data_IF_863259448080
#
_entry.id   IF_863259448080
#
_cell.length_a   1.000
_cell.length_b   1.000
_cell.length_c   1.000
_cell.angle_alpha   90.00
_cell.angle_beta   90.00
_cell.angle_gamma   90.00
#
_symmetry.space_group_name_H-M   'P 1'
#
loop_
_entity.id
_entity.type
_entity.pdbx_description
1 polymer ?
#
# COMPACT_ATOMS: atom_id res chain seq x y z
N UNK A 1 -39.54 -48.13 52.42
CA UNK A 1 -38.23 -46.31 52.43
C UNK A 1 -37.61 -46.94 50.82
N UNK A 2 -38.11 -45.47 50.28
CA UNK A 2 -37.51 -44.93 49.04
C UNK A 2 -36.08 -44.54 49.40
N UNK A 3 -34.90 -44.53 48.85
CA UNK A 3 -33.68 -43.85 48.14
C UNK A 3 -33.24 -44.94 47.33
N UNK A 4 -32.16 -44.41 46.57
CA UNK A 4 -32.55 -43.28 45.14
C UNK A 4 -31.58 -43.75 44.09
N UNK A 5 -32.41 -43.35 42.84
CA UNK A 5 -32.81 -43.47 41.54
C UNK A 5 -31.58 -42.63 40.92
N UNK A 6 -30.06 -42.66 41.75
CA UNK A 6 -29.29 -41.77 41.31
C UNK A 6 -28.65 -42.76 40.19
N UNK A 7 -28.43 -43.59 40.46
CA UNK A 7 -27.24 -44.35 39.19
C UNK A 7 -27.32 -44.82 38.01
N UNK A 8 -28.78 -44.22 37.59
CA UNK A 8 -29.72 -44.58 36.48
C UNK A 8 -29.85 -43.12 35.21
N UNK A 9 -28.54 -42.42 36.22
CA UNK A 9 -28.27 -41.43 34.08
C UNK A 9 -27.01 -41.61 34.03
N UNK A 10 -26.79 -42.70 33.65
CA UNK A 10 -25.68 -43.08 32.53
C UNK A 10 -26.71 -43.52 31.51
N UNK A 11 -27.26 -42.67 31.10
CA UNK A 11 -28.47 -42.81 29.95
C UNK A 11 -27.70 -43.38 28.77
N UNK A 12 -27.38 -44.29 28.46
CA UNK A 12 -27.00 -44.45 27.21
C UNK A 12 -26.84 -43.57 25.89
N UNK A 13 -25.59 -42.97 25.97
CA UNK A 13 -25.55 -42.43 25.26
C UNK A 13 -25.62 -42.84 23.69
N UNK A 14 -26.49 -42.83 23.04
CA UNK A 14 -26.95 -43.63 21.55
C UNK A 14 -25.61 -43.25 20.83
N UNK A 15 -25.32 -44.62 19.53
CA UNK A 15 -24.37 -44.65 18.65
C UNK A 15 -24.11 -43.50 18.34
N UNK A 16 -25.74 -42.93 17.79
CA UNK A 16 -25.91 -41.63 16.95
C UNK A 16 -25.52 -40.28 17.68
N UNK A 17 -25.54 -40.32 19.05
CA UNK A 17 -25.23 -39.13 19.63
C UNK A 17 -23.85 -38.98 19.77
N UNK A 18 -23.08 -40.03 20.00
CA UNK A 18 -21.92 -39.91 20.40
C UNK A 18 -20.96 -39.29 18.47
N UNK A 19 -21.66 -40.07 17.17
CA UNK A 19 -21.49 -39.79 15.73
C UNK A 19 -21.60 -38.13 16.19
N UNK A 20 -22.70 -37.34 16.15
CA UNK A 20 -23.07 -35.95 16.15
C UNK A 20 -21.99 -35.75 16.74
N UNK A 21 -21.90 -35.94 18.14
CA UNK A 21 -20.76 -34.76 18.89
C UNK A 21 -19.71 -34.78 18.22
N UNK A 22 -19.30 -35.94 18.03
CA UNK A 22 -17.50 -35.75 17.25
C UNK A 22 -17.45 -35.37 15.74
N UNK A 23 -18.28 -35.17 15.16
CA UNK A 23 -18.44 -33.89 14.04
C UNK A 23 -18.55 -33.29 14.30
N UNK A 24 -19.86 -32.18 15.11
CA UNK A 24 -19.50 -31.07 15.91
C UNK A 24 -18.04 -30.43 16.28
N UNK A 25 -17.68 -31.82 17.19
CA UNK A 25 -16.18 -30.68 17.74
C UNK A 25 -14.94 -30.81 16.26
N UNK A 26 -15.26 -31.91 15.24
CA UNK A 26 -14.40 -31.78 14.23
C UNK A 26 -14.78 -30.39 13.63
N UNK A 27 -16.07 -30.02 13.14
CA UNK A 27 -16.39 -29.03 12.78
C UNK A 27 -16.04 -27.47 13.39
N UNK A 28 -15.95 -27.77 14.85
CA UNK A 28 -15.80 -26.93 15.62
C UNK A 28 -14.24 -26.37 15.52
N UNK A 29 -13.46 -26.97 15.40
CA UNK A 29 -12.13 -27.27 15.57
C UNK A 29 -11.44 -26.63 13.90
N UNK A 30 -12.14 -27.09 12.79
CA UNK A 30 -11.83 -26.64 11.52
C UNK A 30 -12.09 -24.83 11.29
N UNK A 31 -13.49 -24.47 12.19
CA UNK A 31 -14.20 -23.17 12.01
C UNK A 31 -12.74 -22.26 13.05
N UNK A 32 -11.90 -22.75 13.88
CA UNK A 32 -11.53 -22.13 14.72
C UNK A 32 -10.17 -21.96 14.41
N UNK A 33 -9.80 -23.00 13.66
CA UNK A 33 -8.32 -23.15 12.93
C UNK A 33 -8.43 -22.24 11.87
N UNK A 34 -9.70 -21.72 10.87
CA UNK A 34 -10.06 -21.31 9.64
C UNK A 34 -9.97 -19.43 10.40
N UNK A 35 -10.08 -18.99 11.27
CA UNK A 35 -10.50 -18.05 11.98
C UNK A 35 -8.56 -17.51 12.39
N UNK A 36 -8.18 -18.86 13.52
CA UNK A 36 -6.68 -18.68 13.71
C UNK A 36 -5.72 -18.40 12.22
N UNK A 37 -5.80 -19.07 10.86
CA UNK A 37 -5.27 -18.65 10.02
C UNK A 37 -5.42 -17.47 9.22
N UNK A 38 -6.96 -17.19 9.49
CA UNK A 38 -7.40 -16.17 8.55
C UNK A 38 -6.65 -14.81 9.58
N UNK A 39 -6.59 -14.86 10.76
CA UNK A 39 -5.91 -13.66 11.60
C UNK A 39 -4.65 -13.51 11.51
N UNK A 40 -3.87 -14.70 11.12
CA UNK A 40 -2.55 -14.84 10.62
C UNK A 40 -2.02 -13.81 9.42
N UNK A 41 -3.34 -13.73 8.33
CA UNK A 41 -2.80 -12.68 7.13
C UNK A 41 -3.08 -11.19 8.17
N UNK A 42 -2.63 -10.87 8.52
CA UNK A 42 -2.70 -9.37 9.09
C UNK A 42 -2.01 -8.27 7.77
N UNK A 43 -3.25 -7.43 7.15
CA UNK A 43 -2.48 -6.82 5.77
C UNK A 43 -1.57 -6.34 6.17
N UNK A 44 -0.55 -6.83 4.68
CA UNK A 44 0.94 -6.75 4.46
C UNK A 44 1.12 -5.19 4.54
N UNK A 45 2.44 -5.55 5.37
CA UNK A 45 2.71 -3.71 5.77
C UNK A 45 2.61 -2.85 4.12
N UNK A 46 2.18 -1.82 4.00
CA UNK A 46 1.57 -1.33 3.05
C UNK A 46 3.77 -0.82 2.35
N UNK A 47 3.43 -1.31 1.67
CA UNK A 47 5.12 -0.42 0.82
C UNK A 47 5.22 1.49 1.02
N UNK A 48 5.93 1.41 2.22
CA UNK A 48 6.01 3.00 2.32
C UNK A 48 6.75 4.15 1.35
N UNK A 49 6.30 4.15 1.31
CA UNK A 49 6.83 5.74 -0.04
C UNK A 49 6.88 7.04 0.76
N UNK A 50 8.20 7.59 0.83
CA UNK A 50 8.04 8.89 1.62
C UNK A 50 9.00 9.91 1.55
N UNK A 51 8.49 11.11 1.25
CA UNK A 51 9.71 11.93 0.40
C UNK A 51 9.50 12.86 1.34
N UNK A 52 10.75 13.80 1.27
CA UNK A 52 10.68 15.43 1.77
C UNK A 52 10.60 16.25 0.09
N UNK A 53 9.91 17.30 0.43
CA UNK A 53 9.61 18.03 -0.39
C UNK A 53 10.45 19.45 0.06
N UNK A 54 10.80 19.93 -0.60
CA UNK A 54 11.80 21.87 -0.44
C UNK A 54 11.65 22.94 -1.76
N UNK A 55 11.16 23.83 -1.24
CA UNK A 55 11.50 24.48 -2.51
C UNK A 55 12.59 25.46 -2.47
N UNK A 56 12.89 25.28 -3.61
CA UNK A 56 14.09 25.48 -4.02
C UNK A 56 14.78 26.75 -5.08
N UNK A 57 14.38 28.15 -5.02
CA UNK A 57 13.94 28.75 -5.89
C UNK A 57 13.09 28.71 -6.72
N UNK A 58 12.93 28.38 -7.89
CA UNK A 58 11.90 28.33 -8.83
C UNK A 58 11.15 26.86 -9.26
N UNK A 59 12.26 26.19 -8.00
CA UNK A 59 11.80 24.31 -8.52
C UNK A 59 10.88 24.11 -6.91
N UNK A 60 10.41 22.89 -6.93
CA UNK A 60 10.15 22.06 -5.85
C UNK A 60 11.18 21.04 -6.10
N UNK A 61 11.77 20.21 -5.03
CA UNK A 61 13.25 19.55 -5.04
C UNK A 61 11.88 18.34 -3.63
N UNK A 62 12.18 17.26 -4.37
CA UNK A 62 11.64 16.28 -3.93
C UNK A 62 12.05 15.04 -3.87
N UNK A 63 13.07 15.03 -2.76
CA UNK A 63 13.90 13.73 -2.18
C UNK A 63 13.17 12.69 -1.76
N UNK A 64 13.62 11.35 -2.25
CA UNK A 64 13.02 9.98 -2.02
C UNK A 64 13.67 9.31 -0.96
N UNK A 65 12.94 9.34 0.15
CA UNK A 65 13.06 9.09 1.72
C UNK A 65 13.08 7.20 1.67
N UNK A 66 11.94 6.95 1.27
CA UNK A 66 11.50 5.46 1.22
C UNK A 66 10.74 5.03 0.02
N UNK A 67 11.55 3.78 -0.53
CA UNK A 67 10.46 3.97 -1.62
C UNK A 67 10.49 2.28 -1.96
N UNK A 68 9.22 1.51 -2.10
CA UNK A 68 9.43 0.38 -2.65
C UNK A 68 10.27 -0.21 -3.61
N UNK A 69 11.10 -1.30 -3.31
CA UNK A 69 12.18 -1.91 -4.36
C UNK A 69 11.84 -2.60 -5.37
N UNK A 70 12.54 -2.88 -6.23
CA UNK A 70 12.25 -3.29 -7.19
C UNK A 70 11.48 -3.05 -8.48
N UNK A 71 11.26 -1.50 -8.44
CA UNK A 71 10.26 -0.63 -9.47
C UNK A 71 11.13 -0.28 -10.05
N UNK A 72 10.88 0.23 -12.05
CA UNK A 72 11.75 0.65 -12.84
C UNK A 72 11.27 1.67 -12.53
N UNK A 73 11.96 2.99 -13.16
CA UNK A 73 11.68 4.54 -13.35
C UNK A 73 10.39 4.47 -14.70
N UNK A 74 10.41 3.05 -15.42
CA UNK A 74 8.83 3.17 -16.30
C UNK A 74 7.65 2.65 -15.73
N UNK A 75 7.87 2.48 -14.51
CA UNK A 75 6.90 1.60 -13.86
C UNK A 75 5.93 2.59 -12.59
N UNK A 76 7.23 3.76 -13.00
CA UNK A 76 6.73 4.44 -11.91
C UNK A 76 6.18 5.92 -12.19
N UNK A 77 5.23 6.42 -11.61
CA UNK A 77 4.28 7.63 -12.51
C UNK A 77 3.99 8.77 -11.39
N UNK A 78 4.19 10.04 -12.14
CA UNK A 78 3.99 11.23 -11.12
C UNK A 78 2.25 11.42 -12.33
N UNK A 79 1.36 12.27 -10.96
CA UNK A 79 0.19 12.72 -11.31
C UNK A 79 0.52 14.06 -10.78
N UNK A 80 0.09 15.22 -11.31
CA UNK A 80 0.11 16.27 -10.00
C UNK A 80 -1.38 16.82 -10.38
N UNK A 81 -2.26 17.25 -9.57
CA UNK A 81 -3.51 17.94 -9.48
C UNK A 81 -3.01 19.60 -9.24
N UNK A 82 -3.84 20.60 -9.81
CA UNK A 82 -3.99 21.76 -9.18
C UNK A 82 -4.57 22.13 -7.77
N UNK A 83 -5.23 22.92 -7.34
CA UNK A 83 -5.25 23.19 -6.00
C UNK A 83 -6.84 23.37 -6.04
N UNK A 84 -7.65 22.86 -7.02
CA UNK A 84 -8.96 22.62 -7.12
C UNK A 84 -9.56 20.80 -7.34
N UNK A 85 -8.04 20.57 -7.25
CA UNK A 85 -7.98 18.95 -7.29
C UNK A 85 -8.03 18.52 -8.92
N UNK A 86 -8.39 19.41 -10.26
CA UNK A 86 -8.35 19.42 -11.66
C UNK A 86 -7.04 18.97 -11.89
N UNK A 87 -6.54 18.07 -12.89
CA UNK A 87 -5.29 17.18 -13.51
C UNK A 87 -4.46 18.12 -14.09
N UNK A 88 -3.28 18.72 -13.28
CA UNK A 88 -1.97 19.46 -14.05
C UNK A 88 -1.26 18.92 -14.60
N UNK A 89 -0.89 17.94 -14.61
CA UNK A 89 -0.07 16.80 -15.17
C UNK A 89 -0.33 15.82 -15.11
N UNK A 90 -1.13 15.15 -16.34
CA UNK A 90 -1.36 13.79 -16.45
C UNK A 90 -0.75 12.98 -16.18
N UNK A 91 -0.75 11.77 -15.61
CA UNK A 91 -0.47 10.02 -15.27
C UNK A 91 1.14 9.55 -15.99
N UNK A 92 2.18 10.61 -15.85
CA UNK A 92 3.86 10.88 -16.43
C UNK A 92 4.65 9.66 -15.64
N UNK A 93 5.22 8.72 -16.77
CA UNK A 93 6.51 7.46 -16.20
C UNK A 93 7.25 8.61 -15.61
N UNK A 94 7.90 7.86 -14.56
CA UNK A 94 9.14 8.76 -14.38
C UNK A 94 10.05 8.43 -15.32
N UNK A 95 10.32 7.50 -16.77
CA UNK A 95 11.08 7.38 -17.64
C UNK A 95 11.21 8.36 -18.66
N UNK A 96 9.97 9.36 -18.58
CA UNK A 96 9.43 10.75 -19.70
C UNK A 96 9.92 11.61 -18.97
N UNK A 97 10.15 11.92 -17.85
CA UNK A 97 10.15 12.88 -16.78
C UNK A 97 11.45 13.25 -17.24
N UNK A 98 12.43 13.82 -18.46
CA UNK A 98 13.54 13.49 -18.60
C UNK A 98 13.69 15.46 -18.97
N UNK A 99 15.03 15.89 -18.56
CA UNK A 99 15.48 17.33 -18.74
C UNK A 99 15.34 17.78 -19.87
N UNK A 100 14.96 17.02 -21.15
CA UNK A 100 14.42 16.51 -22.11
C UNK A 100 12.93 17.21 -22.81
N UNK A 101 12.45 16.75 -21.81
CA UNK A 101 11.07 16.46 -21.62
C UNK A 101 10.01 17.98 -20.52
N UNK A 102 11.33 18.61 -20.29
CA UNK A 102 11.00 19.55 -19.18
C UNK A 102 9.96 20.19 -19.74
N UNK A 103 10.39 21.06 -20.62
CA UNK A 103 9.41 22.11 -21.59
C UNK A 103 7.85 21.48 -21.25
N UNK A 104 7.26 20.09 -21.84
CA UNK A 104 6.14 19.23 -21.95
C UNK A 104 5.56 19.41 -20.62
N UNK A 105 6.45 18.76 -19.72
CA UNK A 105 5.91 18.24 -18.04
C UNK A 105 6.37 19.00 -17.33
N UNK A 106 6.99 20.31 -17.17
CA UNK A 106 7.39 20.67 -16.10
C UNK A 106 8.12 20.06 -14.97
N UNK A 107 8.34 18.84 -14.86
CA UNK A 107 8.83 18.00 -13.79
C UNK A 107 10.05 16.87 -14.60
N UNK A 108 11.28 16.93 -13.65
CA UNK A 108 11.95 15.61 -14.47
C UNK A 108 12.72 14.97 -13.04
N UNK A 109 13.01 13.80 -13.48
CA UNK A 109 13.29 12.58 -12.36
C UNK A 109 14.57 12.86 -12.84
N UNK A 110 15.11 13.00 -11.23
CA UNK A 110 16.51 12.81 -10.91
C UNK A 110 17.18 11.90 -9.90
N UNK A 111 17.50 10.94 -11.02
CA UNK A 111 18.54 10.11 -10.52
C UNK A 111 19.47 9.98 -9.75
N UNK A 112 19.48 9.68 -8.32
CA UNK A 112 20.46 10.05 -7.64
C UNK A 112 21.60 8.55 -7.24
N UNK A 113 21.30 8.00 -8.03
CA UNK A 113 22.29 6.57 -7.95
C UNK A 113 22.10 6.23 -9.23
N UNK A 114 23.08 6.57 -10.19
CA UNK A 114 23.59 5.76 -11.54
C UNK A 114 23.45 4.59 -11.94
N UNK A 115 23.97 4.01 -10.90
CA UNK A 115 24.33 2.43 -10.90
C UNK A 115 23.75 1.39 -10.54
N UNK A 116 22.32 1.87 -10.08
CA UNK A 116 20.96 1.23 -9.80
C UNK A 116 19.91 1.60 -10.64
N UNK A 117 19.27 0.22 -11.45
CA UNK A 117 18.67 0.46 -12.42
C UNK A 117 17.37 0.88 -11.52
N UNK A 118 17.07 0.90 -10.97
CA UNK A 118 15.39 0.79 -10.07
C UNK A 118 15.82 1.74 -9.45
N UNK A 119 14.30 2.79 -8.88
CA UNK A 119 14.13 3.89 -8.30
C UNK A 119 14.20 3.74 -7.08
N UNK A 120 15.08 4.18 -6.22
CA UNK A 120 15.55 3.90 -4.64
C UNK A 120 15.72 5.29 -3.82
N UNK A 121 15.65 4.88 -2.77
CA UNK A 121 16.13 6.31 -1.54
C UNK A 121 17.34 6.99 -2.24
N UNK A 122 17.10 8.63 -2.17
CA UNK A 122 18.13 9.47 -3.05
C UNK A 122 17.74 10.04 -4.06
N UNK A 123 16.96 9.10 -5.20
CA UNK A 123 16.48 10.21 -6.23
C UNK A 123 15.56 10.67 -6.18
N UNK A 124 14.63 10.92 -6.80
CA UNK A 124 13.98 12.89 -6.35
C UNK A 124 13.71 12.98 -7.83
N UNK A 125 12.63 14.00 -7.97
CA UNK A 125 11.98 15.01 -8.94
C UNK A 125 11.88 16.24 -8.29
N UNK A 126 12.39 17.23 -9.64
CA UNK A 126 12.19 18.87 -9.85
C UNK A 126 11.31 18.79 -10.54
N UNK A 127 10.64 19.47 -10.05
CA UNK A 127 9.37 20.36 -10.13
C UNK A 127 9.42 21.42 -10.55
N UNK A 128 8.36 22.09 -11.55
CA UNK A 128 8.44 23.14 -11.96
C UNK A 128 7.47 24.32 -10.72
N UNK A 129 8.14 25.10 -10.56
CA UNK A 129 6.30 26.04 -9.08
C UNK A 129 5.76 26.93 -9.78
N UNK A 130 6.20 27.46 -11.34
CA UNK A 130 5.25 28.05 -12.16
C UNK A 130 4.63 27.19 -12.88
N UNK A 131 4.29 25.67 -13.05
CA UNK A 131 3.63 25.11 -13.87
C UNK A 131 2.86 24.64 -12.40
N UNK A 132 3.68 24.42 -11.79
CA UNK A 132 3.22 23.67 -10.11
C UNK A 132 2.53 23.95 -9.24
N UNK A 133 2.18 25.54 -8.43
CA UNK A 133 2.17 26.40 -7.71
C UNK A 133 1.96 25.71 -6.35
N UNK A 134 2.14 26.19 -5.01
CA UNK A 134 1.51 26.08 -3.64
C UNK A 134 0.41 25.38 -4.11
N UNK A 135 0.37 24.87 -3.36
CA UNK A 135 -1.36 23.62 -2.93
C UNK A 135 -1.46 22.49 -4.06
N UNK A 136 -1.12 22.26 -5.36
CA UNK A 136 -0.80 21.21 -5.78
C UNK A 136 -0.61 20.23 -5.20
N UNK A 137 -0.97 18.90 -5.42
CA UNK A 137 -0.98 17.71 -4.86
C UNK A 137 -0.39 16.77 -5.88
N UNK A 138 0.72 16.12 -5.37
CA UNK A 138 2.08 15.07 -6.21
C UNK A 138 1.43 13.58 -6.13
N UNK A 139 0.75 13.21 -7.09
CA UNK A 139 0.39 11.81 -6.37
C UNK A 139 1.65 10.82 -7.19
N UNK A 140 2.12 10.24 -6.80
CA UNK A 140 3.12 9.29 -6.40
C UNK A 140 2.40 7.74 -7.15
N UNK A 141 2.45 6.64 -7.83
CA UNK A 141 1.63 5.53 -8.46
C UNK A 141 2.83 4.50 -9.03
N UNK A 142 2.59 3.34 -8.69
CA UNK A 142 3.12 2.08 -9.80
C UNK A 142 1.35 1.84 -10.75
N UNK A 143 1.31 0.53 -11.63
CA UNK A 143 0.57 0.21 -12.18
C UNK A 143 -0.75 -0.08 -11.64
N UNK A 144 -0.72 -0.24 -10.12
CA UNK A 144 -0.86 -1.10 -9.21
C UNK A 144 -1.72 -0.75 -8.18
N UNK A 145 -1.01 0.42 -7.20
CA UNK A 145 -1.25 1.20 -6.65
C UNK A 145 -0.81 2.52 -6.11
N UNK A 146 -1.38 3.95 -5.71
CA UNK A 146 -1.36 4.98 -5.32
C UNK A 146 -0.43 4.50 -4.43
N UNK A 147 0.90 5.14 -3.77
CA UNK A 147 2.36 5.21 -2.96
C UNK A 147 2.22 6.64 -2.05
N UNK A 148 1.95 7.50 -2.59
CA UNK A 148 1.76 8.86 -2.26
C UNK A 148 1.01 9.70 -2.41
N UNK A 149 0.56 10.59 -1.96
CA UNK A 149 -0.49 11.41 -2.48
C UNK A 149 -0.08 12.89 -1.15
N UNK A 150 0.84 14.08 -1.31
CA UNK A 150 1.38 14.61 -0.98
C UNK A 150 0.96 16.43 -1.49
N UNK A 151 0.55 17.64 -0.53
CA UNK A 151 0.44 18.35 -1.15
C UNK A 151 1.35 19.37 -0.97
N UNK A 152 2.10 20.38 -1.74
CA UNK A 152 3.19 21.29 -2.15
C UNK A 152 2.43 22.56 -1.19
N UNK A 153 3.68 22.72 -0.36
CA UNK A 153 3.55 23.83 0.79
C UNK A 153 4.74 24.84 0.28
#
# INVERSE_FOLDING_TARGET
MEGPQEIRKLRAISPLAWRVLMVAIVAGLFVLLYVLISGVRGPAPTPRFSVTIIRDGTNWSVTFRDVPGGRLPSEMYLLVRNASGGIALLRTSFADLTVQNWSAHGAEFIDGNPGVPEVQRGDGLRIDTTSYPPQSTLEISDRSALFLSQRLE
#
